data_IF_492074463723
#
_entry.id   IF_492074463723
#
_cell.length_a   1.000
_cell.length_b   1.000
_cell.length_c   1.000
_cell.angle_alpha   90.00
_cell.angle_beta   90.00
_cell.angle_gamma   90.00
#
_symmetry.space_group_name_H-M   'P 1'
#
loop_
_entity.id
_entity.type
_entity.pdbx_description
1 polymer ?
#
# COMPACT_ATOMS: atom_id res chain seq x y z
N UNK A 1 -29.92 32.52 27.50
CA UNK A 1 -28.94 31.70 26.79
C UNK A 1 -27.86 31.29 27.71
N UNK A 2 -27.77 29.55 27.73
CA UNK A 2 -26.66 29.18 28.72
C UNK A 2 -25.58 28.60 28.30
N UNK A 3 -24.30 29.34 28.53
CA UNK A 3 -23.34 29.39 27.51
C UNK A 3 -22.62 27.90 27.94
N UNK A 4 -22.38 26.95 27.38
CA UNK A 4 -21.21 25.87 27.34
C UNK A 4 -20.23 25.88 28.04
N UNK A 5 -20.52 25.20 29.17
CA UNK A 5 -19.37 25.39 30.44
C UNK A 5 -17.49 25.21 29.06
N UNK A 6 -16.75 26.01 29.49
CA UNK A 6 -15.43 26.18 29.56
C UNK A 6 -14.49 24.38 29.47
N UNK A 7 -13.61 23.88 28.57
CA UNK A 7 -12.96 22.33 28.94
C UNK A 7 -12.78 22.53 30.27
N UNK A 8 -11.64 23.62 31.14
CA UNK A 8 -11.05 23.27 31.86
C UNK A 8 -12.19 23.68 32.88
N UNK A 9 -13.01 24.15 32.98
CA UNK A 9 -13.96 24.37 34.32
C UNK A 9 -14.82 22.70 34.82
N UNK A 10 -14.33 21.44 33.99
CA UNK A 10 -15.17 20.33 33.91
C UNK A 10 -14.54 19.89 35.62
N UNK A 11 -14.81 18.51 36.59
CA UNK A 11 -14.32 18.06 37.08
C UNK A 11 -13.03 17.71 36.33
N UNK A 12 -12.09 16.86 36.79
CA UNK A 12 -10.97 16.40 36.45
C UNK A 12 -11.00 14.66 35.87
N UNK A 13 -12.12 14.00 36.65
CA UNK A 13 -12.49 13.13 35.71
C UNK A 13 -12.85 13.11 34.29
N UNK A 14 -14.29 13.79 34.10
CA UNK A 14 -14.73 14.64 32.99
C UNK A 14 -13.68 14.94 31.63
N UNK A 15 -12.64 15.53 32.55
CA UNK A 15 -11.18 16.16 31.53
C UNK A 15 -10.90 14.93 31.48
N UNK A 16 -9.97 13.97 31.97
CA UNK A 16 -9.72 12.59 31.68
C UNK A 16 -10.16 11.67 30.94
N UNK A 17 -11.83 11.46 31.10
CA UNK A 17 -12.40 11.27 29.88
C UNK A 17 -12.77 10.98 28.59
N UNK A 18 -12.64 12.39 28.68
CA UNK A 18 -12.80 13.25 26.93
C UNK A 18 -11.78 13.50 26.62
N UNK A 19 -10.38 13.14 27.00
CA UNK A 19 -9.17 13.19 26.95
C UNK A 19 -8.94 11.78 26.19
N UNK A 20 -9.28 10.42 27.05
CA UNK A 20 -9.44 9.30 26.76
C UNK A 20 -10.30 9.01 25.51
N UNK A 21 -11.56 9.50 25.13
CA UNK A 21 -12.54 9.33 23.99
C UNK A 21 -11.91 9.96 22.89
N UNK A 22 -10.76 10.99 22.62
CA UNK A 22 -10.23 11.86 21.76
C UNK A 22 -9.10 10.48 21.09
N UNK A 23 -8.95 8.99 21.93
CA UNK A 23 -8.12 8.54 21.21
C UNK A 23 -8.44 6.83 20.89
N UNK A 24 -8.00 6.23 19.71
CA UNK A 24 -7.18 6.77 18.79
C UNK A 24 -7.89 7.28 17.79
N UNK A 25 -7.12 8.72 17.49
CA UNK A 25 -7.87 9.43 16.02
C UNK A 25 -7.87 8.66 14.76
N UNK A 26 -9.07 8.61 14.38
CA UNK A 26 -9.50 7.81 13.13
C UNK A 26 -9.17 8.30 11.81
N UNK A 27 -8.03 8.69 11.52
CA UNK A 27 -7.14 9.47 9.96
C UNK A 27 -7.28 7.44 8.64
N UNK A 28 -7.81 7.81 7.87
CA UNK A 28 -7.31 6.67 7.15
C UNK A 28 -6.37 6.85 6.71
N UNK A 29 -5.06 5.65 6.85
CA UNK A 29 -3.57 5.39 6.85
C UNK A 29 -3.48 4.44 5.30
N UNK A 30 -2.25 4.53 5.18
CA UNK A 30 -1.84 2.89 4.48
C UNK A 30 -1.06 2.17 5.00
N UNK A 31 -1.74 1.00 4.83
CA UNK A 31 -1.42 -0.11 5.41
C UNK A 31 -0.25 -1.03 4.44
N UNK A 32 0.99 -0.54 4.18
CA UNK A 32 2.06 -1.23 3.09
C UNK A 32 2.40 -2.69 3.77
N UNK A 33 1.85 -3.86 2.98
CA UNK A 33 2.21 -5.08 3.39
C UNK A 33 3.52 -5.23 3.54
N UNK A 34 3.80 -6.24 4.38
CA UNK A 34 5.09 -6.44 4.73
C UNK A 34 5.24 -8.06 4.58
N UNK A 35 6.57 -8.85 4.56
CA UNK A 35 7.84 -7.95 3.77
C UNK A 35 7.27 -7.73 2.09
N UNK A 36 8.24 -6.58 1.68
CA UNK A 36 8.05 -5.81 0.23
C UNK A 36 8.41 -7.60 -0.46
N UNK A 37 9.59 -8.10 -0.39
CA UNK A 37 9.52 -9.05 -0.87
C UNK A 37 9.03 -10.77 -0.30
N UNK A 38 8.15 -11.00 -0.83
CA UNK A 38 7.41 -11.91 -0.57
C UNK A 38 7.69 -13.72 -1.53
N UNK A 39 7.84 -14.35 -1.26
CA UNK A 39 8.49 -15.70 -2.33
C UNK A 39 6.94 -16.55 -2.46
N UNK A 40 6.35 -16.46 -3.60
CA UNK A 40 5.10 -17.16 -3.81
C UNK A 40 5.78 -18.20 -4.73
N UNK A 41 4.90 -19.72 -4.77
CA UNK A 41 5.06 -20.43 -5.60
C UNK A 41 6.32 -20.96 -6.86
N UNK A 42 7.22 -21.35 -7.25
CA UNK A 42 7.49 -23.29 -6.63
C UNK A 42 7.67 -23.60 -5.22
N UNK A 43 8.52 -22.09 -5.11
CA UNK A 43 9.52 -22.26 -4.14
C UNK A 43 9.26 -21.84 -2.53
N UNK A 44 8.35 -21.48 -2.40
CA UNK A 44 7.88 -21.07 -0.85
C UNK A 44 6.41 -20.76 -1.06
N UNK A 45 5.12 -21.04 -0.03
CA UNK A 45 4.30 -20.45 0.38
C UNK A 45 4.08 -19.52 1.68
N UNK A 46 5.21 -18.81 0.93
CA UNK A 46 5.28 -17.42 2.04
C UNK A 46 4.07 -16.45 2.01
N UNK A 47 3.07 -16.34 3.23
CA UNK A 47 2.63 -15.07 3.35
C UNK A 47 2.92 -13.81 3.63
N UNK A 48 1.95 -12.40 3.94
CA UNK A 48 2.22 -11.60 4.17
C UNK A 48 2.19 -11.43 6.05
N UNK A 49 3.36 -10.90 6.71
CA UNK A 49 3.33 -10.95 8.02
C UNK A 49 1.91 -10.24 8.62
N UNK A 50 1.43 -10.77 10.06
CA UNK A 50 0.34 -10.36 10.69
C UNK A 50 0.71 -9.93 12.09
N UNK A 51 0.21 -9.04 12.55
CA UNK A 51 -1.06 -8.17 12.09
C UNK A 51 -0.67 -6.99 11.37
N UNK A 52 -1.27 -7.02 10.33
CA UNK A 52 -1.05 -5.52 9.46
C UNK A 52 -1.21 -4.29 10.60
N UNK A 53 -0.74 -3.27 10.24
CA UNK A 53 -0.58 -2.21 11.26
C UNK A 53 -0.54 -1.23 9.96
N UNK A 54 -0.22 0.11 10.39
CA UNK A 54 -0.14 1.05 9.85
C UNK A 54 0.32 2.63 11.00
N UNK A 55 1.26 3.01 10.48
CA UNK A 55 2.00 3.84 11.54
C UNK A 55 0.71 5.15 11.07
N UNK A 56 0.66 5.92 12.62
CA UNK A 56 -0.28 6.80 12.76
C UNK A 56 0.44 8.25 12.70
N UNK A 57 -0.30 9.55 12.80
CA UNK A 57 0.46 10.88 13.41
C UNK A 57 0.41 10.27 15.25
N UNK A 58 1.05 11.27 15.87
CA UNK A 58 0.87 11.59 16.91
C UNK A 58 -0.33 12.27 17.26
N UNK A 59 -1.11 11.71 18.08
CA UNK A 59 -2.49 12.37 18.17
C UNK A 59 -2.66 13.56 18.66
N UNK A 60 -3.29 14.57 18.31
CA UNK A 60 -3.54 15.64 18.73
C UNK A 60 -3.65 15.98 19.94
N UNK A 61 -4.04 15.06 20.96
CA UNK A 61 -4.29 15.38 22.71
C UNK A 61 -2.75 15.41 22.89
N UNK A 62 -2.19 14.51 22.70
CA UNK A 62 -0.15 14.43 23.06
C UNK A 62 0.40 15.66 22.74
N UNK A 63 -0.51 17.04 21.90
CA UNK A 63 0.54 18.47 22.03
C UNK A 63 -0.07 19.18 22.66
N UNK A 64 -1.89 19.01 23.33
CA UNK A 64 -2.32 19.90 23.50
C UNK A 64 -2.11 20.59 25.16
N UNK A 65 -1.44 19.56 26.33
CA UNK A 65 -1.11 20.35 27.58
C UNK A 65 -0.38 19.10 28.43
N UNK A 66 0.22 19.10 29.33
CA UNK A 66 0.89 18.32 30.14
C UNK A 66 -0.40 16.80 30.49
N UNK A 67 -1.10 17.67 30.91
CA UNK A 67 -2.28 16.47 31.15
C UNK A 67 -2.73 15.40 29.69
N UNK A 68 -3.08 16.20 29.66
CA UNK A 68 -3.69 15.32 28.42
C UNK A 68 -2.55 14.49 27.58
N UNK A 69 -1.19 14.87 27.39
CA UNK A 69 -0.28 14.04 27.04
C UNK A 69 0.30 13.26 28.24
N UNK A 70 -0.01 13.18 29.17
CA UNK A 70 0.02 11.90 30.50
C UNK A 70 -1.42 10.51 30.19
N UNK A 71 -2.79 11.33 29.57
CA UNK A 71 -3.67 10.79 29.45
C UNK A 71 -3.06 9.96 28.57
N UNK A 72 -2.99 10.20 27.02
CA UNK A 72 -2.59 9.74 26.02
C UNK A 72 -1.48 8.44 26.23
N UNK A 73 -0.54 8.76 26.99
CA UNK A 73 0.62 7.51 27.13
C UNK A 73 -0.26 6.55 27.90
N UNK A 74 -0.68 6.59 28.85
CA UNK A 74 -1.60 5.68 30.29
C UNK A 74 -2.72 5.05 29.67
N UNK A 75 -3.55 5.52 28.75
CA UNK A 75 -4.86 5.05 28.39
C UNK A 75 -4.78 3.58 27.29
N UNK A 76 -3.26 3.15 26.76
CA UNK A 76 -3.29 2.48 26.24
C UNK A 76 -3.78 1.80 24.89
N UNK A 77 -4.51 3.48 24.37
CA UNK A 77 -4.96 3.98 23.58
C UNK A 77 -4.57 3.97 22.45
N UNK A 78 -2.90 4.56 22.72
CA UNK A 78 -1.48 4.99 21.79
C UNK A 78 -0.79 4.26 22.11
N UNK A 79 -1.04 3.25 21.00
CA UNK A 79 0.31 2.15 20.65
C UNK A 79 1.47 2.49 20.07
N UNK A 80 2.23 2.10 20.84
CA UNK A 80 3.75 2.76 20.11
C UNK A 80 4.55 1.38 19.99
N UNK A 81 5.78 1.49 19.43
CA UNK A 81 7.02 0.55 18.45
C UNK A 81 7.77 0.93 18.56
N UNK A 82 8.57 0.43 18.77
CA UNK A 82 10.07 0.54 18.20
C UNK A 82 10.29 0.97 17.06
N UNK A 83 11.07 2.18 16.59
CA UNK A 83 11.31 2.43 14.92
C UNK A 83 13.23 2.72 15.16
N UNK A 84 13.80 1.90 14.65
CA UNK A 84 15.35 1.86 14.60
C UNK A 84 15.73 3.34 14.02
N UNK A 85 14.88 3.62 12.87
CA UNK A 85 15.26 4.98 12.23
C UNK A 85 15.21 5.80 12.87
N UNK A 86 14.38 5.89 13.60
CA UNK A 86 13.57 6.93 14.49
C UNK A 86 14.56 7.17 15.57
N UNK A 87 14.90 5.83 16.37
CA UNK A 87 15.54 5.75 17.50
C UNK A 87 14.76 5.76 18.60
N UNK A 88 13.58 6.01 18.41
CA UNK A 88 12.47 6.04 19.72
C UNK A 88 11.50 5.70 19.17
N UNK A 89 10.71 5.54 20.04
CA UNK A 89 9.06 4.94 19.67
C UNK A 89 7.82 5.35 19.20
N UNK A 90 7.64 4.95 18.24
CA UNK A 90 6.48 5.50 17.20
C UNK A 90 5.42 5.21 17.17
N UNK A 91 4.23 5.86 17.06
CA UNK A 91 2.63 5.67 17.09
C UNK A 91 2.17 4.92 16.02
N UNK A 92 1.26 4.01 16.41
CA UNK A 92 0.90 3.21 14.94
C UNK A 92 -0.11 2.57 15.40
N UNK A 93 -1.50 1.58 14.96
CA UNK A 93 -2.31 1.14 15.24
C UNK A 93 -2.29 -0.40 14.55
N UNK A 94 -3.08 -1.26 14.99
CA UNK A 94 -3.64 -2.42 14.01
C UNK A 94 -4.71 -1.53 12.65
N UNK A 95 -4.36 -1.69 11.94
CA UNK A 95 -4.97 -2.00 9.81
C UNK A 95 -6.59 -2.02 10.35
N UNK A 96 -7.11 -1.34 9.94
CA UNK A 96 -8.64 -0.99 9.94
C UNK A 96 -9.29 -0.80 8.52
N UNK A 97 -9.73 -2.53 7.76
CA UNK A 97 -10.02 -2.16 6.48
C UNK A 97 -11.08 -1.69 6.15
N UNK A 98 -12.06 -0.88 7.36
CA UNK A 98 -12.86 -0.05 6.74
C UNK A 98 -12.88 1.10 6.68
N UNK A 99 -11.61 1.51 6.36
CA UNK A 99 -11.39 3.28 6.59
C UNK A 99 -9.52 3.16 6.17
N UNK A 100 -9.05 2.40 5.95
CA UNK A 100 -7.36 2.37 6.04
C UNK A 100 -7.03 1.45 4.45
N UNK A 101 -6.32 2.14 3.46
CA UNK A 101 -5.81 1.48 2.44
C UNK A 101 -4.67 0.31 2.47
N UNK A 102 -5.02 -1.12 2.25
CA UNK A 102 -4.53 -1.70 2.11
C UNK A 102 -3.35 -1.46 0.49
N UNK A 103 -2.25 -1.42 1.12
CA UNK A 103 -1.37 -1.58 -0.46
C UNK A 103 -0.17 -2.58 0.00
N UNK A 104 -0.40 -3.24 -1.44
CA UNK A 104 0.95 -3.83 -2.01
C UNK A 104 1.53 -3.79 -2.93
N UNK A 105 2.67 -4.11 -3.34
CA UNK A 105 4.22 -3.38 -4.59
C UNK A 105 3.70 -5.26 -5.77
N UNK A 106 4.16 -5.41 -6.93
CA UNK A 106 4.70 -6.13 -7.85
C UNK A 106 5.22 -7.42 -7.15
N UNK A 107 6.05 -7.45 -5.92
CA UNK A 107 6.88 -8.48 -5.54
C UNK A 107 6.21 -8.92 -4.20
N UNK A 108 4.83 -8.44 -4.20
CA UNK A 108 3.97 -9.24 -2.95
C UNK A 108 2.69 -9.74 -3.82
N UNK A 109 2.18 -8.97 -4.89
CA UNK A 109 0.76 -9.62 -5.76
C UNK A 109 0.45 -10.73 -5.85
N UNK A 110 0.85 -11.47 -5.90
CA UNK A 110 0.72 -13.66 -5.93
C UNK A 110 0.62 -13.28 -4.61
N UNK A 111 1.29 -13.29 -3.63
CA UNK A 111 0.88 -13.66 -2.16
C UNK A 111 -0.04 -13.07 -1.85
N UNK A 112 -0.31 -11.64 -1.71
CA UNK A 112 -1.36 -11.09 -1.77
C UNK A 112 -3.17 -11.68 -2.02
N UNK A 113 -2.70 -12.04 -3.62
CA UNK A 113 -4.09 -13.30 -4.20
C UNK A 113 -4.39 -14.23 -3.71
N UNK A 114 -3.25 -15.11 -3.36
CA UNK A 114 -3.82 -16.05 -2.78
C UNK A 114 -3.86 -16.01 -0.98
N UNK A 115 -3.14 -15.41 -0.25
CA UNK A 115 -3.93 -14.91 0.95
C UNK A 115 -5.03 -14.50 1.05
N UNK A 116 -5.78 -13.63 -0.30
CA UNK A 116 -6.68 -12.73 0.21
C UNK A 116 -7.67 -14.18 -0.25
N UNK A 117 -7.78 -14.91 -1.45
CA UNK A 117 -8.33 -16.19 -1.68
C UNK A 117 -8.80 -17.13 -0.31
N UNK A 118 -7.88 -17.25 0.42
CA UNK A 118 -8.02 -18.14 1.48
C UNK A 118 -9.30 -18.02 2.10
N UNK A 119 -9.96 -19.19 2.49
CA UNK A 119 -10.93 -19.31 3.08
C UNK A 119 -11.23 -18.50 4.89
N UNK A 120 -10.20 -19.16 5.69
CA UNK A 120 -9.61 -17.98 6.55
C UNK A 120 -9.36 -16.57 7.25
N UNK A 121 -8.99 -16.12 5.37
CA UNK A 121 -8.81 -14.76 5.41
C UNK A 121 -10.58 -14.21 4.65
N UNK A 122 -10.94 -14.74 4.58
CA UNK A 122 -12.51 -14.23 3.90
C UNK A 122 -13.15 -13.00 4.52
N UNK A 123 -12.96 -13.05 5.78
CA UNK A 123 -14.01 -11.84 6.70
C UNK A 123 -13.23 -10.82 6.41
N UNK A 124 -11.81 -10.67 6.42
CA UNK A 124 -11.08 -9.65 6.39
C UNK A 124 -11.27 -9.22 4.35
N UNK A 125 -11.17 -9.82 3.73
CA UNK A 125 -11.42 -9.41 1.99
C UNK A 125 -12.55 -8.31 2.16
N UNK A 126 -13.46 -9.38 3.01
CA UNK A 126 -14.82 -8.87 2.76
C UNK A 126 -15.15 -7.28 3.33
N UNK A 127 -14.31 -7.18 4.79
CA UNK A 127 -14.27 -5.96 5.77
C UNK A 127 -13.77 -4.84 4.03
N UNK A 128 -12.51 -4.83 3.85
CA UNK A 128 -11.75 -3.73 2.48
C UNK A 128 -12.75 -2.86 2.35
N UNK A 129 -12.07 -2.22 1.73
CA UNK A 129 -13.38 -0.69 1.56
C UNK A 129 -12.30 -0.12 0.03
N UNK A 130 -10.87 0.02 0.56
CA UNK A 130 -9.82 0.44 -0.57
C UNK A 130 -8.83 -0.55 -0.42
N UNK A 131 -8.02 -0.87 -1.79
CA UNK A 131 -7.05 -1.23 -1.82
C UNK A 131 -6.19 -0.35 -2.92
N UNK A 132 -4.70 -0.41 -2.75
CA UNK A 132 -4.04 -0.02 -3.52
C UNK A 132 -2.80 -0.68 -4.48
N UNK A 133 -2.76 -0.93 -5.78
CA UNK A 133 -1.79 -1.78 -6.09
C UNK A 133 -0.88 -0.51 -6.88
N UNK A 134 0.46 -1.09 -7.07
CA UNK A 134 1.13 -1.37 -8.16
C UNK A 134 1.33 -1.18 -9.30
N UNK A 135 1.25 0.29 -10.23
CA UNK A 135 0.94 -0.29 -11.53
C UNK A 135 1.93 -2.10 -11.81
N UNK A 136 2.63 -2.06 -11.51
CA UNK A 136 3.76 -3.21 -11.96
C UNK A 136 3.16 -4.18 -11.43
N UNK A 137 2.18 -4.49 -10.36
CA UNK A 137 1.34 -5.38 -9.53
C UNK A 137 0.31 -5.81 -10.21
N UNK A 138 -0.02 -5.06 -10.90
CA UNK A 138 -1.08 -5.28 -11.76
C UNK A 138 -1.66 -6.42 -12.70
N UNK A 139 -0.30 -6.88 -13.09
CA UNK A 139 -0.88 -8.16 -14.05
C UNK A 139 -0.80 -8.92 -12.84
N UNK A 140 -1.07 -10.62 -13.26
CA UNK A 140 -2.43 -10.33 -14.59
C UNK A 140 -3.66 -10.15 -13.89
N UNK A 141 -4.51 -9.13 -14.44
CA UNK A 141 -5.53 -8.34 -14.35
C UNK A 141 -6.91 -9.58 -13.88
N UNK A 142 -7.16 -10.49 -14.38
CA UNK A 142 -8.21 -11.20 -13.72
C UNK A 142 -7.98 -11.90 -12.61
N UNK A 143 -6.84 -11.56 -12.00
CA UNK A 143 -6.35 -12.33 -10.83
C UNK A 143 -7.01 -10.92 -9.72
N UNK A 144 -6.58 -9.75 -9.96
CA UNK A 144 -7.29 -8.79 -9.40
C UNK A 144 -8.79 -8.97 -9.46
N UNK A 145 -9.43 -8.75 -10.63
CA UNK A 145 -10.61 -8.62 -10.64
C UNK A 145 -11.63 -9.89 -9.83
N UNK A 146 -10.78 -11.33 -10.27
CA UNK A 146 -11.41 -12.16 -9.17
C UNK A 146 -11.58 -12.30 -7.54
N UNK A 147 -10.56 -11.97 -6.84
CA UNK A 147 -10.42 -11.75 -5.81
C UNK A 147 -11.33 -10.23 -5.12
N UNK A 148 -11.71 -8.76 -6.18
CA UNK A 148 -12.51 -7.96 -6.05
C UNK A 148 -13.96 -8.69 -5.85
N UNK A 149 -14.63 -9.64 -7.03
CA UNK A 149 -15.56 -10.41 -7.10
C UNK A 149 -15.67 -11.39 -6.12
N UNK A 150 -15.19 -12.21 -5.50
CA UNK A 150 -14.87 -13.09 -4.99
C UNK A 150 -14.94 -12.86 -3.21
N UNK A 151 -14.16 -11.84 -3.21
CA UNK A 151 -13.50 -11.69 -1.49
C UNK A 151 -13.83 -10.07 -1.44
N UNK A 152 -13.27 -9.41 -1.70
CA UNK A 152 -13.40 -8.04 -1.61
C UNK A 152 -14.56 -7.09 -2.24
N UNK A 153 -15.97 -8.30 -2.06
CA UNK A 153 -17.09 -7.70 -2.86
C UNK A 153 -17.81 -5.98 -2.29
N UNK A 154 -17.33 -5.47 -1.09
CA UNK A 154 -17.52 -4.38 -0.61
C UNK A 154 -16.16 -2.82 -1.10
N UNK A 155 -15.50 -3.41 -1.74
CA UNK A 155 -14.58 -2.73 -2.00
C UNK A 155 -15.22 -1.14 -3.02
N UNK A 156 -14.97 -0.28 -2.41
CA UNK A 156 -14.93 0.90 -2.74
C UNK A 156 -13.90 1.76 -3.65
N UNK A 157 -13.01 1.66 -3.76
CA UNK A 157 -11.81 2.50 -4.26
C UNK A 157 -10.59 1.37 -4.43
N UNK A 158 -10.13 1.38 -5.69
CA UNK A 158 -9.32 0.94 -6.35
C UNK A 158 -8.02 1.68 -6.96
N UNK A 159 -6.84 1.67 -6.33
CA UNK A 159 -5.70 2.59 -6.51
C UNK A 159 -4.79 2.19 -7.18
N UNK A 160 -4.52 2.75 -8.38
CA UNK A 160 -3.48 2.11 -9.54
C UNK A 160 -2.08 3.46 -8.36
N UNK A 161 -1.22 2.37 -8.08
CA UNK A 161 0.00 3.41 -7.41
C UNK A 161 1.05 3.52 -8.34
N UNK A 162 1.45 4.79 -8.84
CA UNK A 162 2.94 5.37 -9.70
C UNK A 162 3.81 5.86 -8.66
N UNK A 163 5.09 6.11 -9.35
CA UNK A 163 6.26 6.23 -8.33
C UNK A 163 6.07 7.79 -8.20
N UNK A 164 5.38 8.42 -9.22
CA UNK A 164 5.29 10.14 -9.38
C UNK A 164 4.05 10.61 -10.44
N UNK A 165 4.02 11.81 -9.99
CA UNK A 165 2.63 12.14 -10.92
C UNK A 165 3.23 12.89 -12.35
N UNK A 166 4.39 12.65 -12.47
CA UNK A 166 5.29 13.83 -13.75
C UNK A 166 5.92 12.63 -14.64
N UNK A 167 5.78 12.57 -15.69
CA UNK A 167 7.01 11.68 -17.15
C UNK A 167 6.84 10.51 -17.20
N UNK A 168 7.22 9.82 -17.56
CA UNK A 168 6.95 8.50 -18.25
C UNK A 168 7.31 7.55 -17.20
N UNK A 169 6.46 6.44 -16.77
CA UNK A 169 6.81 5.30 -15.89
C UNK A 169 6.37 4.07 -16.89
N UNK A 170 7.97 2.73 -16.41
CA UNK A 170 7.65 1.43 -17.08
C UNK A 170 6.34 0.62 -15.84
N UNK A 171 5.37 0.12 -17.14
CA UNK A 171 5.06 -0.50 -15.89
C UNK A 171 5.37 -2.14 -15.53
N UNK A 172 6.73 -2.11 -16.21
CA UNK A 172 8.03 -3.43 -15.61
C UNK A 172 8.62 -2.67 -13.99
N UNK A 173 8.77 -1.46 -14.16
CA UNK A 173 9.74 -1.17 -13.40
C UNK A 173 8.29 -1.16 -12.09
N UNK A 174 9.31 -1.32 -10.72
CA UNK A 174 8.69 -1.33 -9.19
C UNK A 174 9.32 -0.59 -8.82
N UNK A 175 8.97 0.47 -7.72
CA UNK A 175 9.43 1.11 -6.68
C UNK A 175 9.19 0.99 -5.10
N UNK A 176 10.23 1.50 -4.01
CA UNK A 176 9.69 0.97 -2.81
C UNK A 176 8.91 2.65 -2.27
N UNK A 177 7.95 1.65 -1.67
CA UNK A 177 7.20 2.47 -0.93
C UNK A 177 8.18 3.14 0.09
N UNK A 178 7.11 4.21 0.59
CA UNK A 178 7.75 4.99 1.77
C UNK A 178 8.02 3.74 3.33
N UNK A 179 9.21 3.95 3.82
CA UNK A 179 9.48 3.14 5.35
C UNK A 179 8.50 4.10 6.23
N UNK A 180 8.45 5.31 6.05
CA UNK A 180 7.79 6.55 7.15
C UNK A 180 6.47 6.64 6.74
N UNK A 181 5.93 7.20 7.64
CA UNK A 181 4.21 7.56 7.57
C UNK A 181 3.88 8.12 6.49
N UNK A 182 3.04 7.69 5.47
CA UNK A 182 3.03 8.66 4.25
C UNK A 182 1.56 8.57 3.92
N UNK A 183 0.91 9.15 3.05
CA UNK A 183 -0.29 9.26 2.61
C UNK A 183 -0.37 8.86 0.71
N UNK A 184 -1.13 8.69 0.14
CA UNK A 184 -1.56 8.43 -1.61
C UNK A 184 -2.56 9.64 -1.85
N UNK A 185 -1.41 10.33 -2.70
CA UNK A 185 -1.74 11.68 -3.00
C UNK A 185 -2.56 11.28 -4.40
N UNK A 186 -3.66 11.91 -4.82
CA UNK A 186 -4.30 11.47 -6.17
C UNK A 186 -3.55 12.54 -7.43
N UNK A 187 -3.55 11.61 -8.35
CA UNK A 187 -3.29 11.96 -9.16
C UNK A 187 -4.33 12.58 -10.02
N UNK A 188 -4.53 14.17 -10.34
CA UNK A 188 -5.52 14.56 -10.88
C UNK A 188 -6.11 13.77 -12.43
N UNK A 189 -7.34 13.73 -13.04
CA UNK A 189 -7.49 13.32 -14.28
C UNK A 189 -7.25 14.04 -14.99
N UNK A 190 -7.18 15.43 -15.02
CA UNK A 190 -6.61 16.53 -15.91
C UNK A 190 -5.03 16.50 -16.24
N UNK A 191 -4.22 15.38 -15.58
CA UNK A 191 -2.56 15.29 -15.82
C UNK A 191 -2.74 13.26 -16.69
N UNK A 192 -3.79 12.67 -16.39
CA UNK A 192 -3.44 11.66 -17.29
C UNK A 192 -2.97 11.32 -18.65
N UNK A 193 -3.12 12.17 -19.39
CA UNK A 193 -3.11 12.14 -20.25
C UNK A 193 -1.25 12.49 -20.85
N UNK A 194 -0.79 12.90 -19.48
CA UNK A 194 1.00 13.79 -19.72
C UNK A 194 1.82 12.71 -18.74
N UNK A 195 0.93 12.05 -18.18
CA UNK A 195 1.34 10.81 -17.23
C UNK A 195 1.24 9.71 -18.16
N UNK A 196 2.84 8.92 -18.59
CA UNK A 196 2.78 7.93 -20.18
C UNK A 196 3.26 6.85 -19.32
N UNK A 197 2.69 6.07 -19.80
CA UNK A 197 3.09 4.48 -19.28
C UNK A 197 3.73 3.30 -20.20
N UNK A 198 5.01 2.98 -19.98
CA UNK A 198 6.16 2.20 -21.18
C UNK A 198 5.83 1.00 -20.77
N UNK A 199 6.22 -0.01 -21.49
CA UNK A 199 6.03 -1.63 -21.41
C UNK A 199 5.05 -2.17 -20.75
N UNK A 200 3.83 -1.68 -21.44
CA UNK A 200 2.38 -2.12 -20.56
C UNK A 200 2.42 -3.24 -21.14
N UNK A 201 2.14 -3.93 -19.82
CA UNK A 201 2.85 -5.74 -19.79
C UNK A 201 1.55 -6.96 -20.82
N UNK A 202 0.40 -5.63 -21.12
CA UNK A 202 -0.41 -6.81 -22.20
C UNK A 202 -0.70 -6.18 -23.29
N UNK A 203 0.52 -5.55 -23.93
CA UNK A 203 0.42 -4.89 -25.63
C UNK A 203 1.40 -6.05 -26.11
N UNK A 204 1.05 -6.18 -27.43
CA UNK A 204 1.88 -7.00 -28.02
C UNK A 204 3.52 -6.81 -28.21
N UNK A 205 4.45 -8.26 -28.06
CA UNK A 205 5.56 -8.12 -28.16
C UNK A 205 5.85 -7.29 -29.07
N UNK A 206 6.70 -5.93 -29.52
CA UNK A 206 6.80 -4.84 -30.72
C UNK A 206 5.88 -3.61 -30.31
N UNK A 207 4.73 -3.67 -29.73
CA UNK A 207 4.38 -2.72 -29.19
C UNK A 207 4.66 -1.67 -28.04
N UNK A 208 5.87 -0.90 -28.11
CA UNK A 208 6.85 -0.41 -26.74
C UNK A 208 6.19 1.21 -27.09
N UNK A 209 4.88 1.40 -27.40
CA UNK A 209 4.57 2.81 -28.14
C UNK A 209 3.83 3.15 -26.37
N UNK A 210 4.56 4.08 -25.31
CA UNK A 210 3.87 4.58 -24.08
C UNK A 210 2.19 5.21 -24.49
N UNK A 211 1.74 4.58 -23.32
CA UNK A 211 0.12 4.75 -23.29
C UNK A 211 -0.32 5.67 -22.14
N UNK A 212 -0.61 7.00 -22.64
CA UNK A 212 -1.54 7.88 -21.50
C UNK A 212 -2.01 6.98 -20.14
N UNK A 213 -2.09 7.60 -19.28
CA UNK A 213 -2.36 6.59 -18.13
C UNK A 213 -3.89 6.56 -17.78
N UNK A 214 -4.59 7.79 -18.67
CA UNK A 214 -6.14 7.31 -18.86
C UNK A 214 -6.26 6.24 -19.65
N UNK A 215 -5.77 6.05 -20.65
CA UNK A 215 -5.75 5.07 -21.69
C UNK A 215 -5.51 3.61 -20.98
N UNK A 216 -4.77 3.84 -20.22
CA UNK A 216 -4.28 2.47 -19.29
C UNK A 216 -5.50 1.83 -18.14
N UNK A 217 -5.53 2.94 -17.66
CA UNK A 217 -6.83 2.83 -16.49
C UNK A 217 -8.28 2.25 -17.18
N UNK A 218 -8.63 2.96 -17.98
CA UNK A 218 -9.93 2.65 -19.05
C UNK A 218 -9.83 1.09 -19.42
N UNK A 219 -8.68 0.80 -19.89
CA UNK A 219 -8.63 -0.60 -19.98
C UNK A 219 -8.35 -1.49 -19.39
N UNK A 220 -7.81 -1.08 -18.25
CA UNK A 220 -7.94 -2.50 -17.09
C UNK A 220 -9.64 -1.97 -16.20
N UNK A 221 -9.91 -0.96 -16.82
CA UNK A 221 -11.49 -1.18 -16.05
C UNK A 221 -12.36 -2.28 -17.22
N UNK A 222 -12.20 -2.10 -18.23
CA UNK A 222 -12.55 -3.10 -19.44
C UNK A 222 -11.99 -4.42 -19.28
N UNK A 223 -10.84 -4.60 -19.19
CA UNK A 223 -10.40 -6.34 -18.83
C UNK A 223 -11.11 -7.04 -17.49
N UNK A 224 -11.16 -6.01 -16.50
CA UNK A 224 -12.05 -6.72 -15.25
C UNK A 224 -13.35 -6.81 -15.71
N UNK A 225 -14.30 -5.74 -16.03
CA UNK A 225 -15.29 -6.16 -16.61
C UNK A 225 -15.54 -7.13 -17.43
N UNK A 226 -14.59 -7.21 -18.50
CA UNK A 226 -14.94 -8.71 -19.17
C UNK A 226 -14.66 -9.43 -18.23
N UNK A 227 -13.53 -9.75 -17.71
CA UNK A 227 -13.84 -10.97 -16.70
C UNK A 227 -14.51 -11.54 -16.18
N UNK A 228 -15.56 -10.32 -15.39
CA UNK A 228 -16.78 -10.50 -14.71
C UNK A 228 -18.07 -11.12 -15.71
N UNK A 229 -18.25 -10.36 -16.68
CA UNK A 229 -19.28 -11.08 -17.68
C UNK A 229 -19.20 -12.53 -18.08
N UNK A 230 -17.82 -12.81 -17.84
CA UNK A 230 -17.58 -14.35 -18.16
C UNK A 230 -18.56 -15.48 -17.00
N UNK A 231 -18.59 -14.77 -16.08
CA UNK A 231 -18.81 -15.96 -14.45
C UNK A 231 -20.41 -15.43 -14.31
N UNK A 232 -21.29 -16.42 -13.99
CA UNK A 232 -22.43 -16.42 -13.73
C UNK A 232 -21.92 -16.47 -12.30
N UNK A 233 -22.47 -15.28 -11.45
CA UNK A 233 -22.11 -15.10 -9.81
C UNK A 233 -23.67 -15.64 -9.17
N UNK A 234 -23.63 -16.62 -8.69
CA UNK A 234 -24.88 -17.23 -7.63
C UNK A 234 -24.74 -16.60 -6.44
N UNK A 235 -23.90 -15.76 -5.91
CA UNK A 235 -23.29 -15.39 -4.17
C UNK A 235 -23.76 -14.21 -4.14
N UNK A 236 -23.87 -13.85 -2.71
CA UNK A 236 -23.69 -12.57 -1.81
C UNK A 236 -23.74 -11.63 -2.93
N UNK A 237 -24.81 -10.85 -3.47
CA UNK A 237 -24.50 -9.79 -4.14
C UNK A 237 -23.45 -8.32 -3.00
N UNK A 238 -22.33 -7.99 -3.66
CA UNK A 238 -21.55 -6.74 -2.96
C UNK A 238 -21.68 -5.69 -3.18
N UNK A 239 -21.08 -4.68 -2.96
CA UNK A 239 -21.32 -3.33 -3.53
C UNK A 239 -20.40 -2.79 -4.82
N UNK A 240 -18.59 -3.67 -4.66
CA UNK A 240 -18.09 -3.26 -5.63
C UNK A 240 -18.52 -3.45 -7.34
N UNK A 241 -19.22 -5.04 -7.46
CA UNK A 241 -19.90 -4.95 -8.71
C UNK A 241 -21.59 -5.69 -8.58
N UNK A 242 -21.75 -5.29 -10.01
CA UNK A 242 -23.33 -5.21 -9.89
C UNK A 242 -23.77 -6.04 -11.12
N UNK A 243 -24.44 -6.80 -10.89
CA UNK A 243 -25.24 -8.03 -12.31
C UNK A 243 -26.00 -7.18 -12.67
N UNK A 244 -26.05 -6.76 -13.83
CA UNK A 244 -27.50 -6.10 -14.78
C UNK A 244 -27.37 -6.47 -16.03
N UNK A 245 -28.35 -7.23 -16.31
CA UNK A 245 -28.52 -8.06 -17.15
C UNK A 245 -28.18 -8.88 -18.06
N UNK A 246 -27.53 -10.04 -17.44
CA UNK A 246 -26.72 -10.76 -17.80
C UNK A 246 -24.82 -9.87 -18.22
N UNK A 247 -24.73 -9.51 -18.03
CA UNK A 247 -23.38 -8.50 -17.97
C UNK A 247 -22.93 -8.18 -16.33
N UNK A 248 -22.00 -8.60 -15.77
CA UNK A 248 -21.37 -8.12 -14.66
C UNK A 248 -20.80 -6.73 -14.69
N UNK A 249 -20.54 -5.62 -14.24
CA UNK A 249 -19.22 -4.82 -14.10
C UNK A 249 -18.79 -3.84 -12.40
N UNK A 250 -17.71 -3.81 -12.59
CA UNK A 250 -17.18 -2.82 -11.60
C UNK A 250 -17.67 -1.59 -11.21
N UNK A 251 -18.95 -1.11 -11.40
CA UNK A 251 -19.42 0.50 -11.20
C UNK A 251 -19.35 0.90 -9.74
N UNK A 252 -19.22 -0.10 -9.22
CA UNK A 252 -19.31 0.25 -7.78
C UNK A 252 -18.01 1.06 -6.94
N UNK A 253 -17.03 0.70 -7.93
CA UNK A 253 -15.48 0.79 -7.57
C UNK A 253 -15.01 2.00 -7.81
N UNK A 254 -14.59 3.01 -7.39
CA UNK A 254 -13.91 4.31 -8.03
C UNK A 254 -12.30 3.99 -8.05
N UNK A 255 -11.94 4.19 -8.91
CA UNK A 255 -10.41 3.82 -10.44
C UNK A 255 -10.12 5.28 -9.74
N UNK A 256 -8.87 4.93 -9.48
CA UNK A 256 -8.04 6.24 -8.92
C UNK A 256 -6.57 5.96 -9.25
N UNK A 257 -5.72 6.76 -9.73
CA UNK A 257 -4.38 7.24 -10.20
C UNK A 257 -3.84 7.80 -8.59
N UNK A 258 -3.08 7.08 -8.15
CA UNK A 258 -2.21 8.15 -7.20
C UNK A 258 -0.63 7.80 -6.90
N UNK A 259 -0.19 8.81 -6.10
CA UNK A 259 1.47 8.14 -5.94
C UNK A 259 1.39 8.67 -4.39
N UNK A 260 2.38 7.86 -3.80
CA UNK A 260 2.63 8.24 -2.33
C UNK A 260 3.57 9.58 -2.12
N UNK A 261 3.27 9.96 -1.07
CA UNK A 261 4.12 11.80 -0.66
C UNK A 261 3.96 11.01 0.88
N UNK A 262 5.63 11.58 1.31
CA UNK A 262 5.91 11.75 3.10
C UNK A 262 5.83 13.22 3.40
N UNK A 263 5.95 13.40 4.39
CA UNK A 263 5.91 14.50 5.27
C UNK A 263 7.68 14.67 5.14
N UNK A 264 8.39 15.80 4.45
CA UNK A 264 9.09 16.28 5.00
C UNK A 264 9.24 17.95 5.14
N UNK A 265 10.48 18.03 6.02
CA UNK A 265 10.90 19.30 6.62
C UNK A 265 12.21 19.99 5.42
N UNK A 266 12.22 21.04 5.00
CA UNK A 266 13.01 21.24 4.41
C UNK A 266 13.51 22.86 5.36
N UNK A 267 14.65 23.28 5.15
CA UNK A 267 15.28 24.17 5.59
C UNK A 267 15.09 25.44 4.58
N UNK A 268 14.21 26.67 4.24
CA UNK A 268 14.82 27.57 3.74
C UNK A 268 14.79 28.50 4.19
N UNK A 269 15.68 29.55 3.16
CA UNK A 269 16.64 30.66 3.01
C UNK A 269 16.11 31.48 4.42
N UNK A 270 17.29 31.96 5.11
CA UNK A 270 16.77 32.58 7.26
C UNK A 270 16.54 31.48 7.71
N UNK A 271 17.15 29.92 8.10
CA UNK A 271 16.87 29.12 9.15
C UNK A 271 15.23 28.68 9.18
N UNK A 272 14.83 29.25 8.42
CA UNK A 272 12.99 28.31 8.15
C UNK A 272 12.89 26.96 7.95
N UNK A 273 11.80 26.17 8.80
CA UNK A 273 11.98 25.30 8.65
C UNK A 273 10.36 25.12 7.55
N UNK A 274 10.31 24.76 6.38
CA UNK A 274 9.21 24.57 5.33
C UNK A 274 8.67 23.21 5.98
N UNK A 275 7.44 22.65 5.79
CA UNK A 275 6.99 21.39 6.24
C UNK A 275 5.83 21.37 4.92
N UNK A 276 6.25 20.25 4.03
CA UNK A 276 5.58 19.95 3.02
C UNK A 276 5.35 18.11 2.71
N UNK A 277 4.28 17.80 2.24
CA UNK A 277 4.24 16.97 1.47
C UNK A 277 4.68 16.64 0.65
N UNK A 278 6.29 15.36 0.05
CA UNK A 278 6.49 15.34 -1.53
C UNK A 278 6.28 13.80 -1.45
N UNK A 279 6.46 13.91 -2.82
CA UNK A 279 6.60 12.29 -3.72
C UNK A 279 7.83 12.34 -3.41
N UNK A 280 8.35 10.99 -3.11
CA UNK A 280 9.30 10.04 -2.63
C UNK A 280 9.53 9.05 -3.75
N UNK A 281 9.21 8.35 -4.26
CA UNK A 281 8.81 7.17 -5.10
C UNK A 281 9.70 7.17 -6.10
N UNK A 282 9.65 7.87 -6.75
CA UNK A 282 10.45 8.46 -7.71
C UNK A 282 12.00 8.08 -7.95
N UNK A 283 12.10 8.32 -6.56
CA UNK A 283 14.09 8.20 -6.20
C UNK A 283 14.04 6.99 -5.74
N UNK A 284 12.61 6.05 -5.84
CA UNK A 284 13.09 4.60 -5.42
C UNK A 284 12.84 3.51 -6.51
N UNK A 285 13.05 3.86 -7.46
CA UNK A 285 12.57 2.70 -8.78
C UNK A 285 13.52 1.70 -8.18
N UNK A 286 12.68 0.58 -8.27
CA UNK A 286 13.65 -0.88 -8.60
C UNK A 286 13.99 -1.15 -10.04
N UNK A 287 15.32 -1.18 -10.27
CA UNK A 287 15.78 -1.71 -11.82
C UNK A 287 14.77 -2.59 -12.19
N UNK A 288 14.40 -2.59 -13.64
CA UNK A 288 13.72 -4.16 -14.13
C UNK A 288 14.41 -5.08 -14.19
N UNK A 289 13.70 -6.14 -14.48
CA UNK A 289 13.93 -7.37 -14.42
C UNK A 289 14.44 -7.75 -16.01
N UNK A 290 14.63 -6.99 -16.52
CA UNK A 290 15.06 -6.78 -18.25
C UNK A 290 16.50 -6.14 -18.08
N UNK A 291 16.79 -5.57 -17.63
CA UNK A 291 18.01 -4.46 -17.24
C UNK A 291 19.11 -5.31 -16.45
N UNK A 292 19.62 -6.19 -16.94
CA UNK A 292 21.13 -6.71 -16.60
C UNK A 292 21.59 -5.66 -15.65
N UNK A 293 21.50 -4.56 -15.34
CA UNK A 293 21.63 -3.77 -13.95
C UNK A 293 21.69 -4.19 -12.97
N UNK A 294 22.53 -5.47 -13.02
CA UNK A 294 22.27 -5.79 -11.76
C UNK A 294 22.95 -5.28 -10.13
N UNK A 295 23.17 -3.96 -11.09
CA UNK A 295 22.85 -2.19 -9.76
C UNK A 295 22.18 -2.14 -9.63
N UNK A 296 20.98 -2.55 -9.67
CA UNK A 296 19.88 -2.09 -9.36
C UNK A 296 19.19 -2.85 -8.09
N UNK A 297 18.79 -1.89 -7.32
CA UNK A 297 18.27 -2.22 -5.90
C UNK A 297 17.22 -2.63 -5.41
N UNK A 298 17.10 -4.03 -5.09
CA UNK A 298 16.42 -5.14 -4.59
C UNK A 298 15.66 -4.43 -2.99
N UNK A 299 14.45 -4.93 -2.24
CA UNK A 299 14.52 -4.96 -1.75
C UNK A 299 14.22 -6.27 -0.74
N UNK A 300 14.90 -6.10 0.67
CA UNK A 300 15.42 -7.70 1.22
C UNK A 300 14.89 -8.31 1.41
N UNK A 301 15.03 -9.59 0.67
CA UNK A 301 14.41 -10.98 1.34
C UNK A 301 14.51 -11.06 2.85
N UNK A 302 12.91 -11.77 3.39
CA UNK A 302 13.29 -11.73 5.26
C UNK A 302 12.61 -12.44 5.55
N UNK A 303 13.19 -14.19 5.71
CA UNK A 303 12.88 -15.18 6.05
C UNK A 303 12.09 -15.37 7.35
N UNK A 304 11.25 -16.00 6.82
CA UNK A 304 9.79 -16.20 7.72
C UNK A 304 10.42 -16.52 9.37
N UNK A 305 11.77 -17.52 9.34
CA UNK A 305 12.20 -17.06 11.02
C UNK A 305 12.66 -16.07 11.32
N UNK A 306 13.09 -14.83 10.54
CA UNK A 306 14.05 -13.58 11.00
C UNK A 306 12.66 -12.54 10.84
N UNK A 307 11.03 -12.93 10.58
CA UNK A 307 10.42 -11.55 10.45
C UNK A 307 9.82 -11.47 12.58
N UNK A 308 10.55 -9.84 12.20
CA UNK A 308 9.60 -9.55 13.61
C UNK A 308 8.58 -8.96 13.65
N UNK A 309 7.81 -8.97 14.86
CA UNK A 309 6.54 -8.55 15.10
C UNK A 309 6.11 -7.66 14.78
N UNK A 310 5.28 -7.05 14.22
CA UNK A 310 4.58 -5.30 13.20
C UNK A 310 4.44 -4.61 14.57
N UNK A 311 3.83 -5.15 15.55
CA UNK A 311 3.59 -4.87 16.73
C UNK A 311 4.50 -4.11 18.17
N UNK A 312 5.67 -4.70 17.86
CA UNK A 312 6.74 -4.42 18.71
C UNK A 312 7.82 -3.93 18.19
N UNK A 313 7.86 -3.83 16.49
CA UNK A 313 8.71 -3.15 15.75
C UNK A 313 8.73 -2.72 14.15
N UNK A 314 8.58 -1.52 13.82
CA UNK A 314 8.67 -0.91 13.08
C UNK A 314 9.35 -1.92 11.33
N UNK A 315 8.54 -3.24 11.21
CA UNK A 315 9.85 -3.51 10.20
C UNK A 315 9.63 -2.91 8.89
N UNK A 316 8.54 -2.19 8.42
CA UNK A 316 9.35 -1.09 6.95
C UNK A 316 10.70 -0.41 7.19
N UNK A 317 11.22 -0.57 8.44
CA UNK A 317 12.52 0.34 8.68
C UNK A 317 13.59 -0.36 8.18
N UNK A 318 13.31 -2.35 8.39
CA UNK A 318 14.33 -3.14 8.19
C UNK A 318 14.29 -3.33 6.59
N UNK A 319 12.96 -3.26 5.90
CA UNK A 319 13.32 -3.43 4.28
C UNK A 319 13.60 -2.40 3.35
N UNK A 320 13.20 -1.33 4.03
CA UNK A 320 13.51 -0.06 3.13
C UNK A 320 15.25 -0.01 2.89
N UNK A 321 15.99 -0.37 3.82
CA UNK A 321 17.26 -0.43 3.78
C UNK A 321 17.60 -0.90 2.41
N UNK A 322 18.49 -0.12 1.84
CA UNK A 322 18.58 -0.89 0.07
C UNK A 322 20.25 -2.12 0.39
N UNK A 323 19.66 -2.87 -0.26
CA UNK A 323 20.76 -4.28 -0.94
C UNK A 323 21.77 -3.46 -1.90
N UNK A 324 23.15 -3.49 -1.84
CA UNK A 324 23.82 -3.07 -2.94
C UNK A 324 23.78 -4.43 -4.37
N UNK A 325 23.90 -4.01 -5.00
CA UNK A 325 24.05 -4.93 -6.31
C UNK A 325 24.67 -6.28 -6.29
N UNK A 326 25.82 -6.35 -5.15
CA UNK A 326 26.36 -7.50 -5.03
C UNK A 326 26.29 -7.81 -3.78
N UNK A 327 25.75 -7.73 -2.89
CA UNK A 327 24.83 -8.85 -1.51
C UNK A 327 23.09 -9.55 -1.79
N UNK A 328 22.86 -8.69 -3.88
CA UNK A 328 21.72 -9.17 -4.11
C UNK A 328 22.16 -10.42 -5.16
N UNK A 329 23.26 -10.07 -5.77
CA UNK A 329 24.66 -11.64 -6.44
C UNK A 329 24.29 -12.45 -5.37
N UNK A 330 25.16 -12.16 -4.51
CA UNK A 330 26.00 -13.08 -3.56
C UNK A 330 24.75 -13.97 -3.27
N UNK A 331 23.78 -13.15 -2.58
CA UNK A 331 22.53 -14.61 -1.85
C UNK A 331 22.20 -15.12 -3.76
N UNK A 332 21.73 -14.34 -4.61
CA UNK A 332 21.56 -15.37 -5.60
C UNK A 332 22.03 -16.64 -5.86
N UNK A 333 23.83 -16.24 -6.07
CA UNK A 333 24.51 -17.40 -5.93
C UNK A 333 24.07 -18.74 -4.92
N UNK A 334 23.75 -18.63 -3.56
CA UNK A 334 23.72 -18.93 -2.21
C UNK A 334 22.49 -19.80 -1.88
N UNK A 335 21.49 -19.25 -2.91
CA UNK A 335 20.03 -19.82 -3.12
C UNK A 335 20.02 -20.64 -4.12
N UNK A 336 20.75 -21.93 -5.25
CA UNK A 336 21.09 -22.09 -6.28
C UNK A 336 19.92 -21.56 -7.10
N UNK A 337 19.67 -20.24 -7.15
CA UNK A 337 18.83 -19.94 -7.86
C UNK A 337 19.43 -19.21 -9.43
N UNK A 338 19.85 -20.53 -10.06
CA UNK A 338 19.59 -20.32 -11.34
C UNK A 338 18.10 -19.63 -12.43
N UNK A 339 18.32 -18.50 -12.49
CA UNK A 339 17.47 -17.48 -13.28
C UNK A 339 17.12 -18.57 -14.51
N UNK A 340 16.09 -19.32 -14.60
CA UNK A 340 16.03 -20.41 -15.86
C UNK A 340 15.11 -19.30 -17.19
N UNK A 341 16.33 -18.87 -18.14
CA UNK A 341 15.89 -17.60 -19.02
C UNK A 341 14.70 -18.32 -20.07
N UNK A 342 14.83 -19.76 -20.01
CA UNK A 342 14.17 -20.19 -20.71
C UNK A 342 11.94 -20.30 -20.32
N UNK A 343 11.82 -19.51 -19.01
CA UNK A 343 10.50 -19.29 -19.45
C UNK A 343 9.96 -18.03 -19.76
N UNK A 344 10.60 -17.09 -19.91
CA UNK A 344 10.06 -15.61 -20.36
C UNK A 344 10.76 -15.47 -21.95
N UNK A 345 10.77 -16.60 -22.59
CA UNK A 345 11.57 -16.74 -23.98
C UNK A 345 10.32 -17.24 -25.08
N UNK A 346 9.41 -18.35 -23.77
CA UNK A 346 8.65 -19.23 -24.47
C UNK A 346 7.18 -18.86 -24.12
N UNK A 347 6.84 -17.55 -23.17
CA UNK A 347 5.70 -17.29 -23.37
C UNK A 347 5.65 -15.47 -23.18
#
# INVERSE_FOLDING_TARGET
>A
MASFPLFCDFPVELQLAIWALALPDLEPEVCIVWPLQIMNFPIADEEPALPFTVDTAWPAVAHVCRTARQVAHTSRALRLRHSPNAGFAVPYRHFIPAIDTLYWGRNQAEAMYTFLLKPENASFARELRQIAVEVAGTYPHDQLANIIRQRAVYLKTLSFVLPSTQGSHSTTLSFLPPARRCRLRHIPSSSWDEVKLARVTFLRAGERVPMPLREYLDKRRRDMEEYVRGFNVQREEGTAWISRNGGGSFSGVDIKAQTFVEYKTTVVENNRQQEQWAEVCQNRLLGGFELQDAAAPHPRRIAVAKRKNPEEYRVLDDDSAWWSAEEFKLWLQQTNFSFDQEWYRTN
#
